data_IF_901607759738
#
_entry.id   IF_901607759738
#
_cell.length_a   1.000
_cell.length_b   1.000
_cell.length_c   1.000
_cell.angle_alpha   90.00
_cell.angle_beta   90.00
_cell.angle_gamma   90.00
#
_symmetry.space_group_name_H-M   'P 1'
#
loop_
_entity.id
_entity.type
_entity.pdbx_description
1 polymer ?
#
# COMPACT_ATOMS: atom_id res chain seq x y z
N UNK A 1 -22.60 18.91 2.86
CA UNK A 1 -22.43 17.88 1.49
C UNK A 1 -21.80 17.23 1.06
N UNK A 2 -21.66 16.30 2.13
CA UNK A 2 -20.49 15.23 1.62
C UNK A 2 -20.34 14.99 0.04
N UNK A 3 -19.92 15.21 -0.71
CA UNK A 3 -19.74 14.82 -2.03
C UNK A 3 -19.36 13.47 -2.17
N UNK A 4 -19.80 12.33 -2.38
CA UNK A 4 -19.58 11.05 -2.74
C UNK A 4 -18.52 10.62 -3.30
N UNK A 5 -17.93 11.67 -4.61
CA UNK A 5 -16.99 11.19 -5.34
C UNK A 5 -15.72 11.92 -4.64
N UNK A 6 -15.86 12.86 -4.18
CA UNK A 6 -14.79 13.59 -3.25
C UNK A 6 -14.63 12.40 -2.16
N UNK A 7 -15.31 11.79 -1.14
CA UNK A 7 -14.87 10.78 -0.06
C UNK A 7 -14.10 9.59 -0.51
N UNK A 8 -14.79 9.19 -1.83
CA UNK A 8 -14.01 7.86 -2.45
C UNK A 8 -12.98 8.35 -3.18
N UNK A 9 -12.61 9.50 -3.65
CA UNK A 9 -11.18 9.68 -3.97
C UNK A 9 -10.24 10.09 -3.06
N UNK A 10 -10.38 10.76 -1.88
CA UNK A 10 -9.82 10.96 -0.90
C UNK A 10 -9.38 9.35 -0.22
N UNK A 11 -10.20 8.34 -0.40
CA UNK A 11 -9.93 6.88 0.60
C UNK A 11 -8.95 6.34 -0.64
N UNK A 12 -8.80 6.56 -1.75
CA UNK A 12 -7.76 6.14 -2.66
C UNK A 12 -6.30 7.41 -2.66
N UNK A 13 -6.63 8.62 -2.16
CA UNK A 13 -5.39 9.28 -2.32
C UNK A 13 -4.78 8.84 -0.59
N UNK A 14 -5.03 8.47 0.21
CA UNK A 14 -5.00 7.81 1.72
C UNK A 14 -3.50 7.32 1.95
N UNK A 15 -3.31 6.42 0.66
CA UNK A 15 -2.12 5.75 0.55
C UNK A 15 -0.80 7.03 0.63
N UNK A 16 -1.09 8.30 1.07
CA UNK A 16 0.53 9.00 0.77
C UNK A 16 0.61 9.40 2.54
N UNK A 17 -0.47 9.15 3.00
CA UNK A 17 -0.44 9.73 4.60
C UNK A 17 -0.90 8.86 5.69
N UNK A 18 -2.19 8.32 5.17
CA UNK A 18 -3.25 7.69 6.62
C UNK A 18 -4.00 6.40 5.42
N UNK A 19 -3.06 5.39 5.37
CA UNK A 19 -3.54 4.34 4.34
C UNK A 19 -4.63 3.49 4.86
N UNK A 20 -4.42 3.18 5.98
CA UNK A 20 -5.61 2.49 6.85
C UNK A 20 -6.53 3.24 7.76
N UNK A 21 -6.57 4.39 8.46
CA UNK A 21 -7.49 5.04 9.09
C UNK A 21 -8.71 5.90 8.09
N UNK A 22 -7.85 6.28 7.27
CA UNK A 22 -8.39 7.09 6.35
C UNK A 22 -10.03 6.42 5.46
N UNK A 23 -9.26 5.19 4.71
CA UNK A 23 -10.56 4.31 3.95
C UNK A 23 -11.52 3.86 4.81
N UNK A 24 -10.86 2.99 6.37
CA UNK A 24 -11.30 2.20 7.00
C UNK A 24 -12.73 3.90 8.20
N UNK A 25 -12.22 4.42 8.25
CA UNK A 25 -13.16 5.82 8.53
C UNK A 25 -14.68 6.01 7.56
N UNK A 26 -14.16 6.11 6.55
CA UNK A 26 -14.61 6.42 5.21
C UNK A 26 -15.86 5.40 5.09
N UNK A 27 -15.33 3.44 5.44
CA UNK A 27 -15.95 3.05 5.46
C UNK A 27 -17.23 2.63 5.97
N UNK A 28 -16.95 3.08 7.77
CA UNK A 28 -17.48 2.68 8.38
C UNK A 28 -19.03 3.72 8.70
N UNK A 29 -18.24 5.05 8.11
CA UNK A 29 -19.33 6.36 8.48
C UNK A 29 -20.22 6.88 7.34
N UNK A 30 -19.79 6.46 6.10
CA UNK A 30 -20.47 7.02 4.70
C UNK A 30 -21.82 5.63 4.74
N UNK A 31 -22.79 6.44 4.17
CA UNK A 31 -24.52 6.09 4.37
C UNK A 31 -24.15 5.44 2.84
N UNK A 32 -23.75 5.79 1.83
CA UNK A 32 -23.81 5.71 0.07
C UNK A 32 -22.92 4.27 -0.19
N UNK A 33 -23.26 3.78 -0.56
CA UNK A 33 -22.84 2.26 -0.98
C UNK A 33 -21.51 2.16 -1.85
N UNK A 34 -21.79 3.05 -2.48
CA UNK A 34 -20.74 3.13 -3.65
C UNK A 34 -19.27 3.82 -3.16
N UNK A 35 -19.68 4.54 -2.17
CA UNK A 35 -18.24 5.45 -1.38
C UNK A 35 -17.76 4.30 -0.56
N UNK A 36 -18.73 3.30 0.10
CA UNK A 36 -18.38 2.11 1.33
C UNK A 36 -17.21 1.19 -0.01
N UNK A 37 -17.74 0.64 -1.12
CA UNK A 37 -17.24 -0.21 -1.73
C UNK A 37 -16.04 0.86 -2.66
N UNK A 38 -15.54 1.60 -2.62
CA UNK A 38 -14.17 2.59 -2.93
C UNK A 38 -13.33 2.90 -1.63
N UNK A 39 -14.03 2.86 -0.89
CA UNK A 39 -13.50 3.03 0.50
C UNK A 39 -12.61 1.45 1.32
N UNK A 40 -13.42 0.46 0.91
CA UNK A 40 -12.62 -1.32 1.15
C UNK A 40 -11.78 -1.52 0.20
N UNK A 41 -11.92 -1.10 -1.26
CA UNK A 41 -11.70 -1.26 -2.42
C UNK A 41 -9.90 -0.16 -2.35
N UNK A 42 -9.64 0.59 -1.87
CA UNK A 42 -8.83 1.57 -1.17
C UNK A 42 -7.79 1.17 -0.23
N UNK A 43 -8.91 0.25 0.91
CA UNK A 43 -7.79 -0.41 2.05
C UNK A 43 -7.09 -1.95 1.56
N UNK A 44 -7.80 -2.32 0.64
CA UNK A 44 -7.22 -3.49 -0.01
C UNK A 44 -5.80 -3.53 -0.67
N UNK A 45 -5.97 -1.94 -1.69
CA UNK A 45 -4.91 -2.17 -2.09
C UNK A 45 -4.01 -1.57 -1.70
N UNK A 46 -4.23 -1.39 -0.33
CA UNK A 46 -2.96 0.09 0.78
C UNK A 46 -2.43 -1.39 1.42
N UNK A 47 -2.90 -2.22 1.58
CA UNK A 47 -2.62 -3.51 2.25
C UNK A 47 -1.38 -3.91 1.45
N UNK A 48 -0.91 -4.25 0.38
CA UNK A 48 -0.57 -4.97 -0.79
C UNK A 48 0.70 -4.22 0.04
N UNK A 49 1.32 -3.32 -0.46
CA UNK A 49 2.56 -2.68 -0.14
C UNK A 49 2.89 -3.07 1.28
N UNK A 50 2.19 -2.46 2.45
CA UNK A 50 2.50 -3.54 3.64
C UNK A 50 2.28 -4.89 4.22
N UNK A 51 1.67 -5.82 3.33
CA UNK A 51 2.19 -7.11 3.23
C UNK A 51 3.07 -7.43 3.26
N UNK A 52 4.13 -7.11 1.84
CA UNK A 52 5.19 -6.79 0.96
C UNK A 52 6.00 -6.25 1.79
N UNK A 53 6.23 -5.23 2.71
CA UNK A 53 6.79 -5.02 3.35
C UNK A 53 7.08 -5.50 4.50
N UNK A 54 6.45 -6.38 5.54
CA UNK A 54 6.26 -7.32 6.18
C UNK A 54 7.43 -8.55 5.64
N UNK A 55 6.67 -9.09 4.71
CA UNK A 55 7.21 -10.36 4.09
C UNK A 55 9.35 -9.54 4.10
N UNK A 56 9.40 -8.51 3.28
CA UNK A 56 10.79 -8.12 3.41
C UNK A 56 11.39 -7.56 4.42
N UNK A 57 10.82 -7.12 5.61
CA UNK A 57 11.02 -6.97 7.08
C UNK A 57 11.71 -8.45 7.28
N UNK A 58 10.50 -9.32 7.36
CA UNK A 58 10.89 -11.06 8.10
C UNK A 58 12.33 -11.23 6.65
N UNK A 59 12.26 -11.08 5.72
CA UNK A 59 13.69 -11.80 5.17
C UNK A 59 14.98 -11.14 5.29
N UNK A 60 15.10 -9.41 5.45
CA UNK A 60 15.76 -8.67 6.06
C UNK A 60 16.43 -9.48 7.52
N UNK A 61 15.11 -9.95 8.45
CA UNK A 61 15.81 -9.98 10.34
C UNK A 61 16.43 -11.48 9.94
N UNK A 62 15.80 -12.17 8.81
CA UNK A 62 16.89 -13.89 8.93
C UNK A 62 17.63 -13.69 8.44
N UNK A 63 17.91 -12.88 7.13
CA UNK A 63 19.43 -13.13 6.44
C UNK A 63 20.38 -12.41 6.86
N UNK A 64 19.79 -11.46 7.83
CA UNK A 64 20.73 -10.32 9.13
C UNK A 64 21.58 -11.48 9.99
N UNK A 65 20.64 -12.03 10.41
CA UNK A 65 21.16 -12.84 11.53
C UNK A 65 21.59 -14.25 11.51
N UNK A 66 21.55 -14.82 10.10
CA UNK A 66 22.73 -15.97 10.00
C UNK A 66 24.09 -15.33 9.02
N UNK A 67 24.49 -14.08 9.21
CA UNK A 67 25.55 -14.04 8.19
C UNK A 67 26.91 -14.55 9.05
N UNK A 68 27.26 -15.84 8.04
CA UNK A 68 28.98 -15.60 8.05
C UNK A 68 29.34 -14.52 7.12
N UNK A 69 30.43 -14.54 8.29
CA UNK A 69 31.76 -13.38 7.70
C UNK A 69 31.83 -12.97 6.10
N UNK A 70 31.94 -14.33 5.54
CA UNK A 70 32.27 -14.75 4.27
C UNK A 70 30.89 -14.32 2.88
N UNK A 71 29.72 -14.42 3.57
CA UNK A 71 28.83 -14.39 2.89
C UNK A 71 28.16 -12.61 2.66
N UNK A 72 29.06 -11.74 3.21
CA UNK A 72 28.80 -10.37 2.68
C UNK A 72 27.71 -10.09 1.34
N UNK A 73 28.53 -10.30 0.35
CA UNK A 73 28.08 -9.80 -1.03
C UNK A 73 26.48 -10.52 -1.51
N UNK A 74 26.70 -11.55 -0.70
CA UNK A 74 25.18 -12.31 -1.46
C UNK A 74 24.11 -12.12 -0.22
N UNK A 75 24.54 -11.68 0.80
CA UNK A 75 23.32 -10.58 1.63
C UNK A 75 22.98 -9.31 0.92
N UNK A 76 24.08 -8.65 0.53
CA UNK A 76 23.79 -7.11 -0.39
C UNK A 76 23.01 -7.42 -1.81
N UNK A 77 23.20 -8.41 -2.37
CA UNK A 77 22.19 -8.71 -3.96
C UNK A 77 20.96 -9.09 -3.36
N UNK A 78 20.69 -10.22 -2.35
CA UNK A 78 19.34 -10.39 -1.85
C UNK A 78 18.59 -8.93 -1.30
N UNK A 79 19.13 -8.60 -0.37
CA UNK A 79 18.55 -7.30 -0.23
C UNK A 79 18.38 -5.78 -0.64
N UNK A 80 19.02 -5.78 -1.98
CA UNK A 80 18.94 -4.72 -3.04
C UNK A 80 17.82 -5.18 -4.10
N UNK A 81 17.85 -6.22 -4.56
CA UNK A 81 17.12 -7.10 -5.41
C UNK A 81 15.28 -7.22 -4.74
N UNK A 82 14.93 -7.52 -3.43
CA UNK A 82 14.15 -7.56 -2.35
C UNK A 82 13.68 -6.34 -2.54
N UNK A 83 14.29 -5.21 -2.01
CA UNK A 83 14.02 -3.70 -1.90
C UNK A 83 13.89 -3.05 -3.21
N UNK A 84 14.38 -3.43 -4.67
CA UNK A 84 13.43 -3.03 -6.34
C UNK A 84 12.46 -3.45 -6.31
N UNK A 85 12.03 -5.34 -5.87
CA UNK A 85 11.17 -5.59 -6.05
C UNK A 85 9.62 -4.97 -5.17
N UNK A 86 10.03 -4.28 -4.23
CA UNK A 86 9.19 -4.05 -2.90
C UNK A 86 8.93 -2.55 -3.58
N UNK A 87 9.62 -1.73 -4.19
CA UNK A 87 9.61 -0.41 -4.73
C UNK A 87 8.65 -0.36 -5.78
N UNK A 88 8.62 -1.23 -6.99
CA UNK A 88 8.26 -1.55 -8.21
C UNK A 88 7.01 -1.47 -7.52
N UNK A 89 6.53 -2.42 -7.11
CA UNK A 89 4.70 -2.99 -6.66
C UNK A 89 4.18 -1.79 -5.90
N UNK A 90 4.99 -1.21 -5.01
CA UNK A 90 4.47 -0.04 -4.28
C UNK A 90 4.47 1.15 -5.09
N UNK A 91 5.47 1.38 -6.38
CA UNK A 91 4.97 2.78 -7.04
C UNK A 91 3.35 2.22 -8.15
N UNK A 92 3.78 0.76 -8.19
CA UNK A 92 2.45 -0.31 -9.62
C UNK A 92 1.12 0.76 -8.49
N UNK A 93 0.62 -0.12 -7.29
CA UNK A 93 -0.43 0.07 -6.26
C UNK A 93 -0.49 1.86 -6.45
N UNK A 94 0.72 2.17 -6.15
CA UNK A 94 0.25 4.32 -6.13
C UNK A 94 -0.22 4.70 -7.09
N UNK A 95 0.31 4.10 -8.15
CA UNK A 95 -0.79 4.35 -9.24
C UNK A 95 -1.69 3.97 -9.55
N UNK A 96 -1.97 3.37 -9.54
CA UNK A 96 -3.52 2.43 -9.38
C UNK A 96 -4.18 3.27 -8.63
N UNK A 97 -3.81 3.52 -7.37
CA UNK A 97 -5.01 4.25 -6.37
C UNK A 97 -5.21 5.95 -7.04
N UNK A 98 -4.05 5.98 -7.59
CA UNK A 98 -4.10 7.39 -8.12
C UNK A 98 -5.47 7.63 -9.57
N UNK A 99 -5.08 6.61 -10.49
CA UNK A 99 -6.10 6.59 -11.32
C UNK A 99 -7.55 6.04 -10.98
N UNK A 100 -7.43 5.72 -9.97
CA UNK A 100 -9.17 5.48 -9.30
C UNK A 100 -9.59 6.59 -9.10
N UNK A 101 -8.70 7.63 -8.05
CA UNK A 101 -9.49 8.68 -7.48
C UNK A 101 -9.65 9.71 -8.56
N UNK A 102 -8.89 9.61 -9.63
CA UNK A 102 -9.25 10.56 -10.88
C UNK A 102 -10.68 9.84 -11.54
N UNK A 103 -10.74 8.45 -11.90
CA UNK A 103 -12.03 8.03 -12.43
C UNK A 103 -13.12 8.10 -11.40
N UNK A 104 -13.41 7.87 -10.15
CA UNK A 104 -14.65 8.41 -9.47
C UNK A 104 -14.91 9.87 -9.24
N UNK A 105 -14.43 10.62 -9.30
CA UNK A 105 -13.93 11.95 -9.57
C UNK A 105 -14.65 12.42 -10.89
N UNK A 106 -14.50 12.02 -11.86
CA UNK A 106 -14.45 12.36 -13.51
C UNK A 106 -16.45 12.04 -13.50
#
# INVERSE_FOLDING_TARGET
MENPKILSAFSYLSIFFAPFIVPLIVYLVAKDRDVKSHAIRALISHLIPVVFGILFFIVFIFSTFRLDPASGNTFLIIWLTSFAIYTIVSIGIVIWNIVQAVRVIR
#
